data_IF_718435943115
#
_entry.id   IF_718435943115
#
_cell.length_a   1.000
_cell.length_b   1.000
_cell.length_c   1.000
_cell.angle_alpha   90.00
_cell.angle_beta   90.00
_cell.angle_gamma   90.00
#
_symmetry.space_group_name_H-M   'P 1'
#
loop_
_entity.id
_entity.type
_entity.pdbx_description
1 polymer ?
#
# COMPACT_ATOMS: atom_id res chain seq x y z
N UNK A 1 11.91 10.52 -2.45
CA UNK A 1 12.28 9.64 -1.47
C UNK A 1 13.25 8.69 -2.73
N UNK A 2 13.91 7.77 -2.49
CA UNK A 2 14.66 6.76 -2.99
C UNK A 2 14.50 6.03 -3.25
N UNK A 3 14.26 5.47 -4.52
CA UNK A 3 14.20 3.60 -4.46
C UNK A 3 14.42 2.70 -3.58
N UNK A 4 13.27 1.68 -3.24
CA UNK A 4 13.19 0.56 -2.61
C UNK A 4 12.34 -0.43 -2.61
N UNK A 5 12.76 -1.57 -2.18
CA UNK A 5 11.86 -3.10 -2.40
C UNK A 5 11.97 -3.08 -0.61
N UNK A 6 10.34 -3.15 0.05
CA UNK A 6 10.63 -3.66 1.75
C UNK A 6 9.92 -5.06 1.95
N UNK A 7 9.60 -5.44 2.40
CA UNK A 7 8.18 -6.44 3.36
C UNK A 7 8.13 -5.63 4.09
N UNK A 8 6.88 -5.17 4.34
CA UNK A 8 6.20 -4.67 6.21
C UNK A 8 4.88 -5.51 6.10
N UNK A 9 5.10 -5.58 7.34
CA UNK A 9 3.75 -6.69 8.45
C UNK A 9 2.70 -5.31 8.24
N UNK A 10 2.00 -5.33 7.64
CA UNK A 10 0.58 -4.72 7.32
C UNK A 10 -0.48 -5.23 8.72
N UNK A 11 -1.04 -4.23 9.20
CA UNK A 11 -2.37 -4.10 9.76
C UNK A 11 -3.54 -3.67 9.49
N UNK A 12 -4.45 -5.11 8.59
CA UNK A 12 -5.32 -4.82 7.44
C UNK A 12 -6.71 -4.52 8.05
N UNK A 13 -7.63 -3.51 7.92
CA UNK A 13 -8.86 -3.48 8.16
C UNK A 13 -9.51 -2.71 7.56
N UNK A 14 -11.14 -3.70 7.46
CA UNK A 14 -11.80 -3.04 6.46
C UNK A 14 -12.97 -1.90 6.80
N UNK A 15 -13.27 -1.33 6.25
CA UNK A 15 -14.25 -0.12 6.16
C UNK A 15 -15.28 0.07 5.09
N UNK A 16 -16.10 0.79 5.32
CA UNK A 16 -17.19 1.47 4.01
C UNK A 16 -16.68 2.50 3.08
N UNK A 17 -17.20 2.50 1.98
CA UNK A 17 -16.61 3.60 1.06
C UNK A 17 -17.11 5.02 1.37
N UNK A 18 -18.44 5.35 2.28
CA UNK A 18 -18.92 6.78 2.45
C UNK A 18 -17.64 6.87 3.47
N UNK A 19 -16.90 5.97 4.42
CA UNK A 19 -16.39 6.54 5.49
C UNK A 19 -15.21 5.58 5.59
N UNK A 20 -14.00 5.63 4.21
CA UNK A 20 -13.42 4.77 4.46
C UNK A 20 -11.89 4.83 5.06
N UNK A 21 -11.80 5.53 6.32
CA UNK A 21 -10.81 5.91 7.07
C UNK A 21 -11.47 5.26 8.68
N UNK A 22 -12.47 4.87 8.36
CA UNK A 22 -13.17 4.03 9.44
C UNK A 22 -13.13 2.44 9.55
N UNK A 23 -12.55 1.86 10.56
CA UNK A 23 -12.78 0.37 10.40
C UNK A 23 -14.19 -0.12 10.51
N UNK A 24 -14.63 -0.87 9.85
CA UNK A 24 -15.82 -1.74 10.67
C UNK A 24 -15.39 -3.21 10.75
N UNK A 25 -14.37 -3.49 10.68
CA UNK A 25 -13.94 -4.84 10.78
C UNK A 25 -12.67 -5.26 12.17
N UNK A 26 -12.76 -6.02 12.35
CA UNK A 26 -11.05 -6.76 13.65
C UNK A 26 -9.80 -6.47 11.80
N UNK A 27 -9.00 -6.19 12.88
CA UNK A 27 -7.82 -6.42 11.94
C UNK A 27 -6.96 -7.56 11.91
N UNK A 28 -6.48 -7.54 10.40
CA UNK A 28 -6.26 -8.90 10.20
C UNK A 28 -4.40 -8.49 10.06
N UNK A 29 -3.65 -9.71 10.08
CA UNK A 29 -2.62 -9.24 9.62
C UNK A 29 -2.13 -9.88 8.72
N UNK A 30 -0.92 -9.14 7.62
CA UNK A 30 -0.56 -9.76 6.48
C UNK A 30 0.69 -9.45 6.11
N UNK A 31 1.38 -10.25 4.98
CA UNK A 31 2.61 -9.39 5.01
C UNK A 31 2.62 -8.66 3.52
N UNK A 32 3.21 -7.27 3.29
CA UNK A 32 3.15 -6.94 2.10
C UNK A 32 4.42 -6.60 1.49
N UNK A 33 4.67 -6.53 -0.32
CA UNK A 33 6.10 -6.02 -0.38
C UNK A 33 5.49 -4.72 -0.96
N UNK A 34 6.29 -3.45 -0.48
CA UNK A 34 6.18 -2.51 -0.94
C UNK A 34 7.89 -1.83 -1.99
N UNK A 35 7.28 -1.93 -3.08
CA UNK A 35 8.34 -1.42 -3.94
C UNK A 35 8.31 -0.09 -4.39
N UNK A 36 9.12 1.40 -4.60
CA UNK A 36 9.08 2.64 -5.52
C UNK A 36 10.29 2.09 -6.38
N UNK A 37 10.12 2.90 -7.76
CA UNK A 37 10.63 2.93 -8.52
C UNK A 37 10.21 4.17 -9.29
N UNK A 38 11.26 5.56 -9.15
CA UNK A 38 11.41 6.86 -9.61
C UNK A 38 9.81 7.23 -8.48
N UNK A 39 8.82 7.68 -9.52
CA UNK A 39 7.91 7.70 -8.54
C UNK A 39 6.18 7.15 -8.54
N UNK A 40 6.66 5.69 -8.80
CA UNK A 40 5.60 4.72 -8.72
C UNK A 40 5.92 4.22 -7.38
N UNK A 41 4.89 3.69 -7.15
CA UNK A 41 5.02 2.97 -5.93
C UNK A 41 3.80 2.03 -5.94
N UNK A 42 4.37 0.48 -5.58
CA UNK A 42 3.76 -1.07 -5.94
C UNK A 42 3.53 -1.53 -4.82
N UNK A 43 2.13 -1.55 -4.17
CA UNK A 43 1.98 -2.47 -3.19
C UNK A 43 1.20 -3.83 -3.48
N UNK A 44 2.10 -4.91 -3.10
CA UNK A 44 2.08 -6.52 -3.39
C UNK A 44 1.53 -6.85 -2.24
N UNK A 45 0.20 -7.84 -2.39
CA UNK A 45 -0.09 -8.57 -1.03
C UNK A 45 0.72 -10.12 -1.21
N UNK A 46 1.75 -10.30 -0.24
CA UNK A 46 2.08 -12.05 -0.06
C UNK A 46 1.56 -12.83 0.55
N UNK A 47 1.57 -14.15 -0.13
CA UNK A 47 1.26 -15.09 0.50
C UNK A 47 1.84 -15.75 1.63
N UNK A 48 1.55 -16.83 2.10
CA UNK A 48 2.15 -17.17 3.30
C UNK A 48 3.09 -17.86 2.81
N UNK A 49 3.38 -18.55 1.56
CA UNK A 49 4.66 -19.30 0.92
C UNK A 49 5.56 -17.95 0.37
N UNK A 50 5.39 -16.78 0.50
CA UNK A 50 6.09 -15.64 -0.40
C UNK A 50 5.90 -15.34 -1.69
N UNK A 51 4.46 -15.75 -2.59
CA UNK A 51 4.10 -15.76 -3.82
C UNK A 51 3.53 -14.31 -3.62
N UNK A 52 3.60 -13.61 -4.97
CA UNK A 52 2.91 -12.56 -4.71
C UNK A 52 1.50 -12.39 -5.32
N UNK A 53 0.82 -12.21 -4.47
CA UNK A 53 -0.49 -11.82 -4.91
C UNK A 53 -1.35 -10.30 -5.83
N UNK A 54 -1.97 -9.92 -5.03
CA UNK A 54 -3.09 -8.63 -6.04
C UNK A 54 -2.11 -7.41 -5.80
N UNK A 55 -1.67 -6.31 -6.44
CA UNK A 55 -0.99 -5.43 -7.03
C UNK A 55 -1.97 -4.43 -6.68
N UNK A 56 -1.73 -3.17 -5.95
CA UNK A 56 -1.86 -1.66 -5.90
C UNK A 56 -0.69 -1.19 -6.25
N UNK A 57 -1.06 -0.01 -7.40
CA UNK A 57 0.04 0.89 -7.99
C UNK A 57 -0.59 2.12 -7.57
N UNK A 58 0.56 3.09 -6.74
CA UNK A 58 0.14 4.77 -6.97
C UNK A 58 1.09 5.38 -7.34
N UNK A 59 1.22 6.93 -7.73
CA UNK A 59 1.72 7.64 -8.13
C UNK A 59 2.66 8.75 -7.15
N UNK A 60 3.10 9.12 -7.02
CA UNK A 60 3.75 10.19 -6.05
C UNK A 60 3.24 11.25 -6.78
N UNK A 61 2.53 12.49 -6.07
CA UNK A 61 1.82 13.68 -5.41
C UNK A 61 2.67 14.29 -5.05
N UNK A 62 2.73 14.47 -3.63
CA UNK A 62 3.55 15.60 -2.99
C UNK A 62 4.49 14.93 -2.18
N UNK A 63 5.56 15.62 -2.14
CA UNK A 63 6.85 15.42 -0.64
C UNK A 63 6.70 16.62 0.26
N UNK A 64 6.18 15.96 1.90
CA UNK A 64 6.57 16.86 2.86
C UNK A 64 7.74 16.30 3.93
N UNK A 65 8.37 17.20 4.85
CA UNK A 65 9.29 16.88 5.46
C UNK A 65 8.78 15.34 6.45
N UNK A 66 9.43 14.58 6.05
CA UNK A 66 9.46 12.93 6.77
C UNK A 66 8.26 12.37 6.29
N UNK A 67 8.07 12.95 4.91
CA UNK A 67 6.44 12.03 4.76
C UNK A 67 6.20 12.09 3.06
N UNK A 68 6.27 11.01 2.25
CA UNK A 68 5.88 11.05 0.69
C UNK A 68 4.24 10.50 0.43
N UNK A 69 3.87 11.50 0.25
CA UNK A 69 2.32 10.75 -0.51
C UNK A 69 1.85 10.75 -1.80
N UNK A 70 1.06 9.73 -1.84
CA UNK A 70 1.05 8.86 -3.22
C UNK A 70 -0.61 9.17 -3.60
N UNK A 71 -1.05 8.89 -4.97
CA UNK A 71 -2.37 8.55 -5.12
C UNK A 71 -2.59 7.31 -5.92
N UNK A 72 -3.38 6.35 -4.97
CA UNK A 72 -3.96 5.33 -6.21
C UNK A 72 -3.99 5.39 -7.63
N UNK A 73 -3.64 4.59 -8.30
CA UNK A 73 -3.85 4.90 -9.38
C UNK A 73 -4.93 3.69 -9.90
N UNK A 74 -6.43 4.04 -10.19
CA UNK A 74 -7.64 3.37 -10.41
C UNK A 74 -7.30 2.58 -12.02
N UNK A 75 -6.25 2.49 -12.78
CA UNK A 75 -5.91 2.40 -13.63
C UNK A 75 -4.56 1.88 -14.20
N UNK A 76 -3.58 1.09 -14.75
CA UNK A 76 -2.52 0.80 -15.40
C UNK A 76 -1.83 1.87 -16.10
N UNK A 77 -0.80 2.44 -15.64
CA UNK A 77 0.06 3.35 -16.54
C UNK A 77 -0.03 2.20 -17.78
N UNK A 78 -0.25 3.06 -19.03
CA UNK A 78 -0.06 2.73 -20.45
C UNK A 78 0.35 2.07 -20.89
N UNK A 79 2.07 2.00 -20.55
CA UNK A 79 3.33 1.08 -21.11
C UNK A 79 3.36 -0.48 -19.91
N UNK A 80 2.24 -0.26 -18.36
CA UNK A 80 2.67 -1.48 -17.50
C UNK A 80 1.41 -2.34 -18.24
N UNK A 81 1.58 -3.79 -18.26
CA UNK A 81 0.63 -4.51 -18.18
C UNK A 81 1.25 -5.76 -16.88
N UNK A 82 -0.13 -6.09 -16.16
CA UNK A 82 0.12 -6.53 -14.97
C UNK A 82 -0.94 -7.21 -14.46
N UNK A 83 -0.97 -8.75 -14.79
CA UNK A 83 -2.69 -9.66 -14.19
C UNK A 83 -2.56 -9.39 -12.89
N UNK A 84 -1.82 -9.11 -12.16
CA UNK A 84 -2.27 -9.28 -10.49
C UNK A 84 -2.45 -7.85 -10.56
N UNK A 85 -2.59 -6.81 -11.09
CA UNK A 85 -3.08 -5.62 -10.81
C UNK A 85 -4.70 -4.90 -10.25
N UNK A 86 -4.41 -4.73 -8.89
CA UNK A 86 -6.08 -4.64 -8.38
C UNK A 86 -6.12 -3.27 -8.80
N UNK A 87 -7.32 -2.75 -9.09
CA UNK A 87 -7.62 -1.42 -9.36
C UNK A 87 -8.63 -0.86 -8.20
N UNK A 88 -8.25 0.19 -7.55
CA UNK A 88 -8.60 0.82 -6.19
C UNK A 88 -8.18 2.33 -6.48
N UNK A 89 -9.21 3.24 -5.34
CA UNK A 89 -8.96 4.70 -5.48
C UNK A 89 -8.60 5.17 -4.29
N UNK A 90 -7.64 6.00 -3.49
CA UNK A 90 -7.37 6.37 -2.59
C UNK A 90 -5.40 6.59 -2.19
N UNK A 91 -5.37 7.23 -1.28
CA UNK A 91 -3.79 7.42 -0.84
C UNK A 91 -3.02 6.91 -0.30
N UNK A 92 -1.65 7.03 -0.25
CA UNK A 92 -0.88 6.26 0.76
C UNK A 92 0.16 7.16 0.60
N UNK A 93 0.31 7.35 2.35
CA UNK A 93 1.63 8.03 2.82
C UNK A 93 2.22 6.79 3.60
N UNK A 94 3.74 7.60 3.37
CA UNK A 94 5.48 6.50 3.81
C UNK A 94 5.81 7.51 4.44
N UNK A 95 5.76 7.23 5.85
CA UNK A 95 6.75 8.22 6.79
C UNK A 95 8.19 7.59 6.67
N UNK A 96 8.73 8.51 6.57
CA UNK A 96 10.26 8.63 6.60
C UNK A 96 10.80 8.94 7.97
N UNK A 97 10.53 7.89 8.75
CA UNK A 97 11.27 8.02 10.37
C UNK A 97 12.38 8.34 10.45
N UNK A 98 13.08 9.04 11.47
CA UNK A 98 14.57 9.38 11.91
C UNK A 98 15.20 8.11 11.41
N UNK A 99 16.51 7.89 11.19
CA UNK A 99 17.60 7.02 11.06
C UNK A 99 17.24 6.01 12.57
N UNK A 100 17.51 4.63 12.45
CA UNK A 100 17.05 3.75 13.00
C UNK A 100 15.85 3.20 13.84
N UNK A 101 14.39 4.32 12.87
CA UNK A 101 13.32 3.72 13.01
C UNK A 101 12.88 3.28 11.86
N UNK A 102 11.82 2.28 12.04
CA UNK A 102 11.00 1.28 11.05
C UNK A 102 10.50 2.65 10.06
N UNK A 103 10.35 2.32 8.16
CA UNK A 103 9.12 2.79 7.56
C UNK A 103 7.97 2.71 8.02
N UNK A 104 7.30 3.42 8.30
CA UNK A 104 5.45 3.20 8.30
C UNK A 104 4.76 3.72 6.76
N UNK A 105 4.31 2.75 6.62
CA UNK A 105 3.05 3.04 5.18
C UNK A 105 1.57 2.67 6.37
N UNK A 106 0.85 3.95 5.77
CA UNK A 106 -0.87 3.98 5.88
C UNK A 106 -1.36 4.19 4.88
N UNK A 107 -2.05 3.60 4.24
CA UNK A 107 -3.22 3.92 3.26
C UNK A 107 -4.86 3.83 3.36
N UNK A 108 -5.50 4.76 2.93
CA UNK A 108 -6.86 4.42 3.27
C UNK A 108 -6.98 4.25 1.51
N UNK A 109 -8.27 3.22 1.03
CA UNK A 109 -8.89 3.11 -0.42
C UNK A 109 -10.20 2.64 0.14
N UNK A 110 -10.70 2.69 -1.40
CA UNK A 110 -11.54 1.58 -1.84
C UNK A 110 -11.62 1.23 -3.07
N UNK A 111 -12.46 0.12 -3.34
CA UNK A 111 -12.75 -0.69 -4.47
C UNK A 111 -13.50 -1.18 -4.95
N UNK A 112 -14.53 -1.89 -5.88
CA UNK A 112 -15.27 -2.30 -6.63
C UNK A 112 -15.07 -3.38 -6.90
N UNK A 113 -14.06 -4.52 -6.76
CA UNK A 113 -13.64 -5.42 -7.49
C UNK A 113 -14.60 -7.13 -7.26
N UNK A 114 -15.42 -6.89 -6.14
CA UNK A 114 -16.22 -7.82 -5.95
C UNK A 114 -17.75 -7.15 -6.67
N UNK A 115 -18.06 -6.35 -7.25
CA UNK A 115 -19.38 -5.86 -7.62
C UNK A 115 -20.19 -5.07 -6.39
N UNK A 116 -19.26 -4.79 -5.16
CA UNK A 116 -19.88 -3.88 -4.36
C UNK A 116 -18.41 -2.93 -3.42
N UNK A 117 -18.84 -2.02 -3.01
CA UNK A 117 -17.90 -1.07 -2.60
C UNK A 117 -17.47 -1.38 -1.41
N UNK A 118 -15.92 -1.66 -1.48
CA UNK A 118 -15.49 -1.70 -0.25
C UNK A 118 -13.96 -0.57 0.25
N UNK A 119 -14.32 -0.49 1.11
CA UNK A 119 -13.54 1.08 1.64
C UNK A 119 -12.11 -0.37 3.04
N UNK A 120 -10.74 0.07 2.44
CA UNK A 120 -9.92 -0.34 3.38
C UNK A 120 -8.59 0.32 3.78
N UNK A 121 -8.13 -0.58 5.03
CA UNK A 121 -6.87 0.59 5.70
C UNK A 121 -5.48 -0.29 5.79
N UNK A 122 -4.69 0.17 5.48
CA UNK A 122 -3.55 -0.13 5.69
C UNK A 122 -2.22 0.61 6.94
N UNK A 123 -2.36 -0.09 7.97
CA UNK A 123 -0.99 0.53 8.32
C UNK A 123 -0.58 -0.85 8.92
N UNK A 124 0.89 -0.49 8.22
CA UNK A 124 2.42 -1.28 7.40
C UNK A 124 3.36 -0.66 8.22
N UNK A 125 4.09 -1.84 9.18
CA UNK A 125 5.14 -1.39 9.25
C UNK A 125 6.70 -2.01 8.54
N UNK A 126 7.58 -1.68 8.85
CA UNK A 126 8.46 -2.20 7.89
C UNK A 126 8.87 -3.36 8.52
N UNK A 127 9.23 -4.64 8.12
CA UNK A 127 9.91 -5.93 8.68
C UNK A 127 11.39 -5.80 8.76
N UNK A 128 11.79 -6.05 10.48
CA UNK A 128 13.14 -5.98 10.24
C UNK A 128 14.30 -6.59 9.92
N UNK A 129 12.98 -8.14 9.80
CA UNK A 129 14.05 -9.17 9.06
C UNK A 129 14.36 -8.99 7.56
N UNK A 130 13.83 -8.00 6.70
CA UNK A 130 14.19 -7.53 5.64
C UNK A 130 15.88 -7.00 5.66
N UNK A 131 16.34 -6.71 6.41
CA UNK A 131 17.39 -5.64 6.70
C UNK A 131 18.67 -6.79 6.59
N UNK A 132 18.89 -7.16 5.12
CA UNK A 132 20.42 -7.93 4.84
C UNK A 132 21.23 -7.41 4.37
#
# INVERSE_FOLDING_TARGET
MVDFSIRMKNKLRFSTCDAPHVPTSKTHEEIILVELRGDLLMITALGADGSPGSRVYAQRTIDLPETSLFMILPELPSHVRDGAFFPALGTVAILQLPPGQQRQLRAVGTDNNSGQCHGWIFDAIEDASSSN
#
